data_IF_573380723761
#
_entry.id   IF_573380723761
#
_cell.length_a   1.000
_cell.length_b   1.000
_cell.length_c   1.000
_cell.angle_alpha   90.00
_cell.angle_beta   90.00
_cell.angle_gamma   90.00
#
_symmetry.space_group_name_H-M   'P 1'
#
loop_
_entity.id
_entity.type
_entity.pdbx_description
1 polymer ?
#
# COMPACT_ATOMS: atom_id res chain seq x y z
N UNK A 1 13.69 -3.81 -9.33
CA UNK A 1 14.05 -5.05 -10.73
C UNK A 1 13.98 -3.45 -12.01
N UNK A 2 13.37 -2.92 -11.93
CA UNK A 2 13.35 -1.48 -12.96
C UNK A 2 14.45 -1.46 -13.10
N UNK A 3 15.61 -1.02 -12.45
CA UNK A 3 16.54 -0.37 -12.53
C UNK A 3 17.86 -1.12 -13.17
N UNK A 4 17.33 -2.55 -13.13
CA UNK A 4 18.02 -3.57 -13.69
C UNK A 4 17.88 -3.87 -14.81
N UNK A 5 16.63 -3.78 -15.64
CA UNK A 5 16.30 -3.91 -16.51
C UNK A 5 16.60 -2.67 -17.46
N UNK A 6 16.32 -1.55 -17.14
CA UNK A 6 16.92 -0.65 -17.82
C UNK A 6 18.61 -0.55 -18.14
N UNK A 7 19.13 -0.97 -17.00
CA UNK A 7 20.77 -0.88 -17.38
C UNK A 7 21.11 -2.09 -18.28
N UNK A 8 20.43 -3.49 -17.95
CA UNK A 8 21.07 -4.67 -18.89
C UNK A 8 20.03 -4.92 -19.78
N UNK A 9 19.69 -3.74 -20.45
CA UNK A 9 18.16 -4.06 -21.35
C UNK A 9 18.37 -4.78 -22.48
N UNK A 10 19.99 -5.20 -23.10
CA UNK A 10 20.04 -5.86 -23.74
C UNK A 10 20.68 -7.24 -23.26
N UNK A 11 21.08 -7.45 -22.14
CA UNK A 11 21.54 -8.66 -21.76
C UNK A 11 21.20 -9.22 -20.65
N UNK A 12 19.82 -9.10 -19.86
CA UNK A 12 19.17 -9.35 -18.70
C UNK A 12 17.39 -9.32 -19.05
N UNK A 13 17.05 -10.93 -18.73
CA UNK A 13 15.79 -10.78 -18.63
C UNK A 13 15.06 -11.37 -17.45
N UNK A 14 14.34 -10.43 -17.45
CA UNK A 14 13.51 -10.83 -15.82
C UNK A 14 12.55 -11.36 -16.37
N UNK A 15 11.88 -12.95 -15.44
CA UNK A 15 10.56 -13.08 -15.50
C UNK A 15 9.92 -13.17 -14.42
N UNK A 16 9.30 -12.75 -13.80
CA UNK A 16 8.37 -12.38 -12.64
C UNK A 16 7.19 -14.28 -12.63
N UNK A 17 7.66 -14.96 -11.78
CA UNK A 17 6.83 -16.18 -11.56
C UNK A 17 6.12 -16.00 -10.30
N UNK A 18 4.63 -15.57 -10.57
CA UNK A 18 4.14 -14.71 -9.52
C UNK A 18 3.34 -16.19 -9.01
N UNK A 19 3.91 -16.49 -7.94
CA UNK A 19 3.04 -17.50 -7.06
C UNK A 19 2.57 -17.12 -5.73
N UNK A 20 0.98 -17.11 -5.94
CA UNK A 20 0.27 -16.59 -4.94
C UNK A 20 0.27 -17.23 -3.51
N UNK A 21 0.38 -16.22 -2.19
CA UNK A 21 -0.17 -16.46 -1.22
C UNK A 21 -1.08 -16.24 -0.87
N UNK A 22 -2.37 -15.55 -1.16
CA UNK A 22 -3.84 -15.39 -1.31
C UNK A 22 -4.57 -15.99 -2.49
N UNK A 23 -5.62 -16.08 -1.84
CA UNK A 23 -6.44 -17.02 -2.84
C UNK A 23 -6.84 -15.61 -4.29
N UNK A 24 -6.94 -14.37 -3.72
CA UNK A 24 -7.88 -13.46 -4.38
C UNK A 24 -6.04 -13.33 -6.02
N UNK A 25 -5.34 -13.59 -5.17
CA UNK A 25 -3.72 -13.27 -6.13
C UNK A 25 -4.00 -14.59 -7.07
N UNK A 26 -4.52 -15.68 -7.19
CA UNK A 26 -4.44 -16.76 -8.27
C UNK A 26 -4.96 -16.27 -9.56
N UNK A 27 -6.26 -15.39 -9.40
CA UNK A 27 -6.66 -14.91 -10.38
C UNK A 27 -6.00 -13.91 -11.40
N UNK A 28 -6.04 -14.32 -12.81
CA UNK A 28 -4.99 -13.72 -13.81
C UNK A 28 -5.74 -12.23 -14.00
N UNK A 29 -7.09 -11.79 -13.60
CA UNK A 29 -7.47 -10.32 -13.88
C UNK A 29 -7.08 -9.69 -12.70
N UNK A 30 -6.98 -10.03 -11.67
CA UNK A 30 -6.33 -9.33 -10.32
C UNK A 30 -4.68 -9.25 -10.46
N UNK A 31 -4.24 -10.50 -11.22
CA UNK A 31 -2.72 -10.39 -11.07
C UNK A 31 -2.59 -9.63 -12.40
N UNK A 32 -3.54 -9.07 -13.29
CA UNK A 32 -3.01 -8.25 -14.10
C UNK A 32 -2.95 -7.06 -14.24
N UNK A 33 -3.74 -6.66 -12.81
CA UNK A 33 -4.36 -5.11 -12.48
C UNK A 33 -2.96 -5.07 -11.77
N UNK A 34 -2.21 -5.91 -10.62
CA UNK A 34 -1.25 -5.73 -10.04
C UNK A 34 0.13 -5.47 -11.05
N UNK A 35 0.11 -6.37 -12.05
CA UNK A 35 1.40 -5.83 -12.88
C UNK A 35 1.15 -4.27 -13.39
N UNK A 36 -0.37 -3.91 -13.63
CA UNK A 36 -0.42 -2.51 -14.39
C UNK A 36 0.19 -1.99 -13.04
N UNK A 37 -0.36 -2.01 -12.02
CA UNK A 37 -0.04 -0.86 -10.68
C UNK A 37 1.20 -1.04 -10.41
N UNK A 38 1.48 -2.29 -10.32
CA UNK A 38 3.03 -1.71 -10.39
C UNK A 38 4.27 -1.48 -11.70
N UNK A 39 3.12 -0.78 -12.20
CA UNK A 39 3.97 -1.07 -13.61
C UNK A 39 5.11 -1.74 -14.06
N UNK A 40 4.98 -3.43 -14.22
CA UNK A 40 5.71 -3.97 -14.44
C UNK A 40 5.79 -4.13 -16.06
N UNK A 41 7.16 -4.11 -16.81
CA UNK A 41 7.27 -4.02 -17.95
C UNK A 41 7.76 -5.79 -18.44
N UNK A 42 8.66 -6.70 -17.21
CA UNK A 42 9.01 -7.96 -17.64
C UNK A 42 7.94 -9.15 -18.20
N UNK A 43 7.90 -9.73 -18.62
CA UNK A 43 6.70 -11.01 -18.72
C UNK A 43 6.63 -11.68 -16.86
N UNK A 44 5.31 -11.54 -16.88
CA UNK A 44 4.74 -12.48 -15.62
C UNK A 44 3.95 -13.08 -16.06
N UNK A 45 4.54 -14.69 -15.15
CA UNK A 45 3.74 -16.02 -15.41
C UNK A 45 2.66 -16.25 -14.26
N UNK A 46 1.58 -16.73 -14.13
CA UNK A 46 0.73 -17.15 -13.15
C UNK A 46 1.12 -18.55 -12.47
N UNK A 47 1.60 -18.53 -12.00
CA UNK A 47 2.18 -19.69 -10.95
C UNK A 47 1.24 -19.79 -9.87
N UNK A 48 -0.21 -19.51 -9.84
CA UNK A 48 -1.41 -19.62 -8.90
C UNK A 48 -1.25 -21.43 -8.23
N UNK A 49 -0.51 -21.90 -9.12
CA UNK A 49 -0.52 -23.55 -8.51
C UNK A 49 0.71 -23.95 -7.78
N UNK A 50 1.34 -23.07 -7.48
CA UNK A 50 3.33 -23.18 -7.74
C UNK A 50 4.03 -24.79 -8.07
N UNK A 51 3.54 -24.91 -9.37
CA UNK A 51 4.08 -25.65 -10.35
C UNK A 51 5.87 -25.16 -10.66
N UNK A 52 6.15 -23.95 -11.14
CA UNK A 52 7.58 -23.24 -11.23
C UNK A 52 8.02 -23.29 -9.75
N UNK A 53 6.92 -22.67 -8.84
CA UNK A 53 7.96 -22.82 -7.72
C UNK A 53 8.36 -24.29 -6.95
N UNK A 54 7.26 -25.61 -7.15
CA UNK A 54 8.32 -26.26 -6.88
C UNK A 54 9.08 -27.22 -7.67
N UNK A 55 9.28 -26.94 -8.77
CA UNK A 55 10.22 -27.25 -10.07
C UNK A 55 11.63 -27.08 -9.41
N UNK A 56 11.36 -25.36 -9.22
CA UNK A 56 12.56 -24.80 -8.80
C UNK A 56 13.16 -24.48 -7.13
N UNK A 57 12.50 -25.60 -6.38
CA UNK A 57 12.34 -25.80 -5.08
C UNK A 57 12.61 -24.66 -4.40
N UNK A 58 12.06 -23.34 -4.70
CA UNK A 58 11.56 -22.03 -3.88
C UNK A 58 10.89 -22.75 -2.34
N UNK A 59 11.48 -21.29 -1.95
CA UNK A 59 11.34 -21.42 -0.24
C UNK A 59 11.16 -20.04 0.81
N UNK A 60 10.91 -19.04 -0.07
CA UNK A 60 10.61 -17.92 0.64
C UNK A 60 10.24 -16.92 -0.63
N UNK A 61 9.70 -16.01 -0.09
CA UNK A 61 9.08 -14.65 -0.87
C UNK A 61 10.16 -13.36 -0.53
N UNK A 62 10.67 -12.75 -1.64
CA UNK A 62 10.86 -13.22 -3.19
C UNK A 62 12.06 -14.59 -2.83
N UNK A 63 11.94 -15.04 -4.30
CA UNK A 63 13.24 -15.89 -4.50
C UNK A 63 13.83 -15.59 -5.87
N UNK A 64 15.16 -15.29 -6.08
CA UNK A 64 15.87 -15.22 -7.13
C UNK A 64 16.33 -16.51 -7.73
N UNK A 65 16.39 -16.39 -9.27
CA UNK A 65 16.85 -17.79 -9.45
C UNK A 65 17.42 -17.20 -10.67
N UNK A 66 18.91 -17.51 -11.06
CA UNK A 66 19.66 -16.80 -12.14
C UNK A 66 19.41 -18.20 -12.94
N UNK A 67 19.67 -17.94 -14.27
CA UNK A 67 19.38 -18.74 -15.30
C UNK A 67 20.58 -17.82 -16.38
N UNK A 68 21.84 -19.55 -17.16
CA UNK A 68 22.52 -18.59 -18.10
C UNK A 68 22.00 -18.71 -19.51
N UNK A 69 23.03 -18.13 -20.52
CA UNK A 69 22.54 -18.26 -21.78
C UNK A 69 22.22 -19.57 -22.71
N UNK A 70 22.32 -20.79 -22.12
CA UNK A 70 22.21 -21.73 -22.42
C UNK A 70 20.76 -22.68 -21.85
N UNK A 71 20.25 -21.80 -20.22
CA UNK A 71 19.71 -22.45 -19.60
C UNK A 71 19.46 -23.10 -18.23
N UNK A 72 21.17 -23.16 -18.36
CA UNK A 72 20.99 -23.81 -16.52
C UNK A 72 21.02 -23.06 -15.37
N UNK A 73 20.48 -23.48 -14.08
CA UNK A 73 20.17 -22.71 -13.38
C UNK A 73 22.06 -22.21 -12.60
N UNK A 74 22.58 -21.07 -12.73
CA UNK A 74 23.54 -21.32 -12.16
C UNK A 74 23.83 -20.71 -10.70
N UNK A 75 22.37 -19.93 -9.73
CA UNK A 75 22.55 -19.42 -8.59
C UNK A 75 21.06 -19.25 -8.35
N UNK A 76 20.89 -19.17 -7.03
CA UNK A 76 19.43 -18.99 -6.29
C UNK A 76 20.06 -18.25 -4.67
N UNK A 77 19.13 -16.93 -5.28
CA UNK A 77 18.74 -15.89 -3.67
C UNK A 77 17.25 -16.44 -3.30
N UNK A 78 17.60 -16.21 -1.70
CA UNK A 78 16.03 -16.35 -1.04
C UNK A 78 16.11 -14.90 -0.68
N UNK A 79 15.18 -14.22 -0.35
CA UNK A 79 14.64 -12.80 0.12
C UNK A 79 15.20 -12.03 -0.47
N UNK A 80 14.98 -10.36 -0.09
CA UNK A 80 15.42 -9.33 -0.73
C UNK A 80 16.67 -9.19 -0.88
N UNK A 81 16.93 -8.80 -2.17
CA UNK A 81 18.49 -8.12 -2.47
C UNK A 81 18.52 -6.67 -2.76
N UNK A 82 19.74 -5.52 -2.34
CA UNK A 82 19.25 -4.86 -3.00
C UNK A 82 19.97 -4.56 -4.51
N UNK A 83 19.73 -3.08 -4.80
CA UNK A 83 20.11 -3.18 -6.01
C UNK A 83 21.52 -3.28 -6.37
N UNK A 84 22.62 -2.91 -5.72
CA UNK A 84 24.08 -2.82 -5.80
C UNK A 84 24.46 -4.18 -5.87
N UNK A 85 24.10 -4.88 -4.80
CA UNK A 85 24.30 -6.32 -4.79
C UNK A 85 23.86 -7.06 -6.13
N UNK A 86 22.46 -7.42 -6.60
CA UNK A 86 22.04 -8.22 -7.80
C UNK A 86 22.89 -7.35 -9.13
N UNK A 87 23.33 -6.32 -9.10
CA UNK A 87 24.17 -5.23 -10.17
C UNK A 87 25.49 -5.52 -10.23
N UNK A 88 26.08 -5.69 -9.01
CA UNK A 88 27.71 -6.55 -8.91
C UNK A 88 27.46 -7.71 -9.43
N UNK A 89 26.99 -8.90 -9.16
CA UNK A 89 26.42 -10.27 -9.90
C UNK A 89 26.56 -10.44 -11.22
N UNK A 90 24.90 -9.66 -11.73
CA UNK A 90 24.79 -9.64 -13.19
C UNK A 90 25.94 -8.86 -14.11
N UNK A 91 26.47 -7.42 -13.89
CA UNK A 91 28.03 -7.12 -14.18
C UNK A 91 29.23 -7.92 -14.24
N UNK A 92 28.93 -8.62 -13.76
CA UNK A 92 30.34 -10.06 -13.60
C UNK A 92 29.75 -11.17 -15.02
N UNK A 93 28.48 -11.70 -14.84
CA UNK A 93 28.17 -12.84 -15.49
C UNK A 93 27.98 -11.73 -17.00
N UNK A 94 27.67 -10.88 -17.26
CA UNK A 94 27.63 -10.33 -18.66
C UNK A 94 28.99 -10.58 -19.17
N UNK A 95 30.28 -9.77 -18.38
CA UNK A 95 31.50 -10.20 -18.91
C UNK A 95 31.81 -11.30 -18.94
N UNK A 96 31.61 -12.31 -17.82
CA UNK A 96 32.27 -13.46 -18.44
C UNK A 96 31.27 -14.49 -20.15
N UNK A 97 30.11 -14.03 -19.43
CA UNK A 97 29.61 -14.96 -21.15
C UNK A 97 29.57 -13.79 -22.67
N UNK A 98 30.03 -12.84 -22.24
CA UNK A 98 30.67 -11.70 -23.59
C UNK A 98 31.82 -12.86 -23.90
N UNK A 99 32.46 -13.01 -23.23
CA UNK A 99 33.75 -13.56 -23.48
C UNK A 99 33.89 -15.15 -23.98
N UNK A 100 33.04 -15.79 -23.71
CA UNK A 100 32.32 -16.74 -24.37
C UNK A 100 31.70 -16.72 -25.53
N UNK A 101 31.09 -15.67 -25.75
CA UNK A 101 30.85 -15.55 -27.34
C UNK A 101 29.30 -16.33 -27.07
N UNK A 102 28.70 -16.67 -25.43
CA UNK A 102 27.34 -17.26 -25.42
C UNK A 102 26.01 -16.13 -25.09
N UNK A 103 26.54 -15.03 -24.73
CA UNK A 103 25.33 -13.57 -24.50
C UNK A 103 24.92 -13.15 -25.86
N UNK A 104 23.41 -12.86 -26.26
CA UNK A 104 22.97 -12.47 -27.14
C UNK A 104 23.09 -11.31 -26.35
N UNK A 105 22.81 -10.06 -27.37
CA UNK A 105 22.63 -8.35 -27.39
C UNK A 105 20.94 -8.17 -28.08
N UNK A 106 20.58 -9.21 -28.88
CA UNK A 106 19.32 -8.47 -29.37
C UNK A 106 18.40 -9.01 -28.53
N UNK A 107 17.58 -7.43 -28.86
CA UNK A 107 16.51 -6.98 -27.89
C UNK A 107 15.51 -7.90 -28.11
N UNK A 108 14.66 -8.29 -26.92
CA UNK A 108 13.71 -9.09 -27.12
C UNK A 108 12.59 -8.68 -27.02
N UNK A 109 11.82 -8.87 -27.81
CA UNK A 109 10.29 -8.65 -28.22
C UNK A 109 9.55 -8.19 -26.65
N UNK A 110 9.23 -6.75 -26.51
CA UNK A 110 8.72 -6.42 -25.67
C UNK A 110 7.12 -7.20 -25.85
N UNK A 111 6.65 -7.75 -24.71
CA UNK A 111 4.79 -7.97 -24.16
C UNK A 111 4.05 -6.69 -23.50
N UNK A 112 4.87 -5.90 -23.17
CA UNK A 112 4.08 -4.98 -22.09
C UNK A 112 3.50 -3.78 -22.87
N UNK A 113 2.12 -3.65 -22.80
CA UNK A 113 1.02 -2.85 -22.94
C UNK A 113 1.11 -1.72 -21.72
N UNK A 114 1.42 -0.37 -22.86
CA UNK A 114 0.56 0.71 -21.57
C UNK A 114 -0.70 0.70 -21.29
N UNK A 115 -0.47 1.38 -19.63
CA UNK A 115 -2.26 1.39 -19.47
C UNK A 115 -2.83 2.14 -20.11
N UNK A 116 -4.08 1.96 -20.24
CA UNK A 116 -5.27 2.75 -20.41
C UNK A 116 -5.07 4.05 -19.95
N UNK A 117 -5.30 5.22 -20.08
CA UNK A 117 -5.87 6.74 -19.56
C UNK A 117 -7.00 6.45 -19.44
N UNK A 118 -6.95 6.67 -17.66
CA UNK A 118 -8.39 6.93 -17.21
C UNK A 118 -8.17 7.99 -16.64
N UNK A 119 -9.33 8.43 -15.80
CA UNK A 119 -9.43 9.72 -15.62
C UNK A 119 -8.34 9.63 -13.42
N UNK A 120 -8.86 8.68 -13.02
CA UNK A 120 -7.96 8.29 -11.93
C UNK A 120 -7.41 6.84 -12.34
N UNK A 121 -5.93 6.65 -11.78
CA UNK A 121 -5.35 5.64 -11.97
C UNK A 121 -4.84 4.61 -10.61
N UNK A 122 -5.30 3.67 -10.68
CA UNK A 122 -5.03 2.83 -9.10
C UNK A 122 -5.41 4.06 -8.13
N UNK A 123 -6.66 4.78 -7.46
CA UNK A 123 -6.26 4.77 -6.65
C UNK A 123 -6.16 4.67 -4.93
N UNK A 124 -5.35 4.90 -4.34
CA UNK A 124 -4.91 3.92 -3.32
C UNK A 124 -5.59 4.29 -1.61
N UNK A 125 -6.11 5.67 -1.57
CA UNK A 125 -6.29 5.82 -0.70
C UNK A 125 -6.99 7.30 -0.59
N UNK A 126 -8.13 7.47 0.38
CA UNK A 126 -9.00 8.98 -0.07
C UNK A 126 -9.03 9.43 1.49
N UNK A 127 -9.47 10.29 1.93
CA UNK A 127 -9.77 11.53 3.38
C UNK A 127 -10.35 12.24 2.82
N UNK A 128 -11.72 12.33 3.54
CA UNK A 128 -12.66 13.21 3.52
C UNK A 128 -12.85 14.39 4.71
N UNK A 129 -13.19 15.79 4.28
CA UNK A 129 -13.31 16.56 5.33
C UNK A 129 -15.22 17.05 5.30
N UNK A 130 -15.73 17.07 6.03
CA UNK A 130 -16.92 17.39 6.17
C UNK A 130 -17.33 18.88 5.83
N UNK A 131 -16.38 19.33 7.09
CA UNK A 131 -16.81 20.78 7.46
C UNK A 131 -16.38 21.48 6.16
N UNK A 132 -15.34 21.29 5.27
CA UNK A 132 -14.75 22.41 4.33
C UNK A 132 -15.59 21.87 3.17
N UNK A 133 -16.20 20.45 3.52
CA UNK A 133 -16.24 19.96 2.02
C UNK A 133 -15.02 19.69 0.46
N UNK A 134 -14.15 19.01 1.47
CA UNK A 134 -12.95 18.32 0.44
C UNK A 134 -12.63 17.16 0.79
N UNK A 135 -12.47 16.73 -0.24
CA UNK A 135 -11.94 14.88 -0.75
C UNK A 135 -10.68 15.39 -1.34
N UNK A 136 -10.04 14.62 -0.48
CA UNK A 136 -8.32 14.04 -1.18
C UNK A 136 -8.14 12.70 -1.69
N UNK A 137 -7.46 12.64 -2.92
CA UNK A 137 -7.64 11.37 -3.21
C UNK A 137 -6.32 11.32 -3.43
N UNK A 138 -5.42 10.00 -3.02
CA UNK A 138 -4.22 9.86 -3.69
C UNK A 138 -4.23 8.88 -5.00
N UNK A 139 -4.24 9.43 -6.28
CA UNK A 139 -4.18 9.41 -7.39
C UNK A 139 -2.61 8.56 -7.71
N UNK A 140 -2.61 7.26 -7.32
CA UNK A 140 -1.30 6.40 -7.01
C UNK A 140 -0.63 6.89 -7.94
N UNK A 141 -1.08 5.80 -9.44
CA UNK A 141 -0.45 6.09 -10.22
C UNK A 141 -0.12 6.93 -11.67
N UNK A 142 -1.15 7.98 -11.54
CA UNK A 142 -0.66 9.14 -11.69
C UNK A 142 0.35 10.39 -10.73
N UNK A 143 0.86 9.82 -9.62
CA UNK A 143 1.72 10.42 -9.21
C UNK A 143 1.31 11.61 -8.22
N UNK A 144 -0.02 11.77 -8.23
CA UNK A 144 -0.48 12.91 -7.91
C UNK A 144 -1.78 12.92 -6.43
N UNK A 145 -1.94 14.08 -6.04
CA UNK A 145 -3.30 13.68 -5.18
C UNK A 145 -4.36 14.90 -5.44
N UNK A 146 -5.55 14.29 -6.10
CA UNK A 146 -6.55 15.08 -6.28
C UNK A 146 -7.16 15.76 -5.08
N UNK A 147 -7.75 17.16 -4.83
CA UNK A 147 -8.69 17.80 -4.75
C UNK A 147 -9.93 18.16 -5.17
N UNK A 148 -11.15 17.38 -4.36
CA UNK A 148 -12.65 17.82 -4.85
C UNK A 148 -13.34 18.24 -3.63
N UNK A 149 -14.42 18.55 -4.20
CA UNK A 149 -15.88 18.70 -3.20
C UNK A 149 -16.19 17.14 -3.28
N UNK A 150 -17.07 16.85 -2.09
CA UNK A 150 -17.87 15.72 -1.63
C UNK A 150 -18.44 15.14 -2.50
N UNK A 151 -19.06 16.04 -3.81
CA UNK A 151 -19.60 15.53 -4.44
C UNK A 151 -19.15 15.66 -5.77
N UNK A 152 -17.69 15.75 -5.98
CA UNK A 152 -16.81 15.31 -6.58
C UNK A 152 -16.43 16.64 -7.66
N UNK A 153 -16.54 17.89 -7.56
CA UNK A 153 -16.34 18.84 -8.69
C UNK A 153 -14.74 19.41 -8.19
N UNK A 154 -13.70 19.25 -9.23
CA UNK A 154 -12.51 19.19 -9.01
C UNK A 154 -12.03 20.69 -8.65
N UNK A 155 -11.54 20.47 -7.35
CA UNK A 155 -10.85 21.35 -6.89
C UNK A 155 -9.44 22.37 -7.44
N UNK A 156 -8.60 21.24 -7.39
CA UNK A 156 -7.37 21.43 -7.06
C UNK A 156 -6.21 19.98 -7.53
N UNK A 157 -5.03 20.00 -8.31
CA UNK A 157 -4.10 19.12 -8.46
C UNK A 157 -2.79 19.09 -7.63
N UNK A 158 -2.64 18.15 -6.83
CA UNK A 158 -1.51 18.77 -6.68
C UNK A 158 -0.33 17.17 -7.18
N UNK A 159 1.02 17.87 -7.36
CA UNK A 159 1.55 16.85 -8.27
C UNK A 159 1.98 17.23 -9.86
N UNK A 160 2.70 17.12 -9.87
CA UNK A 160 3.17 17.21 -11.33
C UNK A 160 2.76 16.07 -12.23
N UNK A 161 2.42 14.77 -11.57
CA UNK A 161 2.67 13.43 -12.26
C UNK A 161 3.92 13.02 -12.66
N UNK A 162 5.22 13.32 -12.98
CA UNK A 162 6.62 12.67 -12.42
C UNK A 162 6.72 12.05 -11.22
N UNK A 163 7.34 10.67 -11.74
CA UNK A 163 8.26 10.29 -10.68
C UNK A 163 9.01 10.83 -10.32
N UNK A 164 9.27 11.34 -8.70
CA UNK A 164 10.39 11.93 -8.66
C UNK A 164 10.10 12.82 -7.00
N UNK A 165 11.00 12.70 -6.21
CA UNK A 165 10.94 13.63 -4.73
C UNK A 165 11.23 14.80 -4.75
N UNK A 166 10.09 15.51 -5.51
CA UNK A 166 10.70 17.37 -5.75
C UNK A 166 9.49 17.81 -5.35
N UNK A 167 10.05 19.07 -4.58
CA UNK A 167 9.69 19.67 -3.45
C UNK A 167 9.01 20.80 -4.31
N UNK A 168 8.63 21.68 -3.62
CA UNK A 168 7.78 23.50 -4.04
C UNK A 168 6.91 23.76 -4.22
N UNK A 169 6.34 24.40 -5.36
CA UNK A 169 4.99 24.72 -5.97
C UNK A 169 4.28 23.56 -5.86
N UNK A 170 2.77 23.18 -5.65
CA UNK A 170 1.89 22.34 -5.64
C UNK A 170 2.06 21.63 -7.10
N UNK A 171 1.80 22.67 -7.89
CA UNK A 171 2.11 22.38 -9.64
C UNK A 171 3.14 21.60 -9.73
N UNK A 172 4.12 22.12 -9.47
CA UNK A 172 5.82 21.56 -9.38
C UNK A 172 6.22 20.33 -9.09
N UNK A 173 5.50 19.99 -7.92
CA UNK A 173 5.97 19.37 -6.90
C UNK A 173 5.99 17.71 -7.15
N UNK A 174 6.62 17.06 -7.14
CA UNK A 174 6.53 15.76 -7.57
C UNK A 174 6.43 14.66 -6.43
N UNK A 175 5.62 13.43 -7.08
CA UNK A 175 5.01 12.05 -5.63
C UNK A 175 6.19 10.95 -6.62
N UNK A 176 5.79 10.29 -6.25
CA UNK A 176 6.31 8.37 -6.32
C UNK A 176 5.04 7.76 -5.48
N UNK A 177 3.96 7.21 -6.12
CA UNK A 177 3.34 6.35 -5.54
C UNK A 177 2.22 6.63 -4.60
N UNK A 178 2.05 7.93 -4.58
CA UNK A 178 1.52 8.45 -3.22
C UNK A 178 0.38 7.57 -2.59
N UNK A 179 -0.01 7.40 -1.31
CA UNK A 179 -0.94 6.46 -0.52
C UNK A 179 -1.79 7.15 0.64
N UNK A 180 -1.18 7.21 1.32
CA UNK A 180 -1.77 7.57 3.11
C UNK A 180 -2.38 8.67 2.73
N UNK A 181 -2.90 9.93 3.62
CA UNK A 181 -2.99 11.16 3.64
C UNK A 181 -3.71 11.87 5.25
N UNK A 182 -3.04 12.64 5.25
CA UNK A 182 -3.56 13.21 6.98
C UNK A 182 -3.78 14.49 6.97
N UNK A 183 -4.99 14.99 7.53
CA UNK A 183 -4.86 16.58 7.72
C UNK A 183 -5.19 17.45 8.91
N UNK A 184 -4.23 18.28 9.05
CA UNK A 184 -4.41 19.21 10.21
C UNK A 184 -4.49 20.65 9.89
N UNK A 185 -6.05 20.94 9.88
CA UNK A 185 -6.24 22.16 9.47
C UNK A 185 -6.05 22.68 8.03
N UNK A 186 -5.33 23.46 7.57
CA UNK A 186 -4.73 23.39 5.88
C UNK A 186 -3.83 22.75 5.81
N UNK A 187 -3.17 21.82 6.37
CA UNK A 187 -1.52 21.03 6.31
C UNK A 187 -2.07 19.82 6.01
N UNK A 188 -2.18 19.42 4.85
CA UNK A 188 -2.26 17.79 4.69
C UNK A 188 -0.66 17.26 4.56
N UNK A 189 -0.50 16.01 5.37
CA UNK A 189 0.47 15.04 5.18
C UNK A 189 0.49 14.37 4.49
N UNK A 190 1.31 13.43 3.61
CA UNK A 190 1.08 12.52 2.20
C UNK A 190 2.24 11.19 3.02
N UNK A 191 1.76 10.05 2.61
CA UNK A 191 2.75 9.30 2.84
C UNK A 191 3.19 8.68 1.42
N UNK A 192 4.27 9.44 0.63
CA UNK A 192 4.77 8.78 -0.08
C UNK A 192 5.95 7.62 -0.59
N UNK A 193 5.10 7.15 -1.11
CA UNK A 193 5.31 4.83 -0.83
C UNK A 193 6.47 4.79 -1.36
N UNK A 194 6.52 5.15 -2.71
CA UNK A 194 7.90 4.58 -3.42
C UNK A 194 8.86 5.68 -3.08
N UNK A 195 9.01 6.95 -2.23
CA UNK A 195 9.64 7.65 -2.53
C UNK A 195 10.14 7.16 -1.05
N UNK A 196 9.79 6.47 -0.48
CA UNK A 196 9.98 6.26 0.62
C UNK A 196 10.21 7.63 1.92
N UNK A 197 9.12 8.42 1.87
CA UNK A 197 9.18 9.66 1.80
C UNK A 197 7.97 10.38 3.19
N UNK A 198 7.68 11.27 3.76
CA UNK A 198 6.37 12.02 4.06
C UNK A 198 6.53 13.46 3.52
N UNK A 199 6.28 13.83 2.78
CA UNK A 199 5.92 15.04 2.63
C UNK A 199 4.15 15.44 3.32
N UNK A 200 4.27 17.14 3.40
CA UNK A 200 3.62 18.11 3.71
C UNK A 200 3.47 18.97 2.89
N UNK A 201 1.85 19.12 2.48
CA UNK A 201 1.46 20.32 1.76
C UNK A 201 0.91 21.02 2.89
N UNK A 202 1.26 22.33 2.38
CA UNK A 202 0.22 23.66 2.81
C UNK A 202 -0.88 24.02 2.00
N UNK A 203 -1.57 24.14 2.06
CA UNK A 203 -2.64 24.20 1.74
C UNK A 203 -3.26 26.07 1.38
N UNK A 204 -2.59 26.28 1.87
CA UNK A 204 -2.97 27.91 2.08
C UNK A 204 -1.50 28.95 1.39
N UNK A 205 -0.34 28.20 1.33
CA UNK A 205 0.61 28.62 0.75
C UNK A 205 0.88 28.05 -0.37
N UNK A 206 0.14 26.95 -0.79
CA UNK A 206 0.60 26.36 -2.19
C UNK A 206 1.64 25.91 -2.45
N UNK A 207 2.36 24.81 -1.67
CA UNK A 207 3.77 24.60 -1.58
C UNK A 207 3.61 23.00 -1.10
N UNK A 208 4.51 22.76 -1.41
CA UNK A 208 5.17 20.62 -0.77
C UNK A 208 6.12 20.77 -0.06
N UNK A 209 6.83 20.31 0.54
CA UNK A 209 7.83 20.10 1.65
C UNK A 209 8.68 18.56 1.92
N UNK A 210 9.59 17.61 1.86
CA UNK A 210 9.68 16.49 2.59
C UNK A 210 9.90 16.95 3.77
N UNK A 211 9.56 16.50 4.65
CA UNK A 211 9.44 16.61 6.11
C UNK A 211 9.99 14.97 6.85
N UNK A 212 10.12 14.08 6.21
CA UNK A 212 10.69 12.77 6.61
C UNK A 212 10.93 12.01 5.52
N UNK A 213 12.05 10.99 5.72
CA UNK A 213 12.67 10.41 3.85
C UNK A 213 13.58 10.93 3.77
N UNK A 214 14.71 10.10 3.16
CA UNK A 214 15.67 10.88 2.29
C UNK A 214 15.67 10.56 0.70
N UNK A 215 14.52 10.08 0.48
CA UNK A 215 14.42 9.10 -0.86
C UNK A 215 15.04 8.15 -0.66
N UNK A 216 15.54 7.31 0.30
CA UNK A 216 15.90 6.06 0.00
C UNK A 216 15.42 4.77 0.90
N UNK A 217 14.81 3.89 0.15
CA UNK A 217 14.90 2.33 1.66
C UNK A 217 15.01 2.14 2.18
N UNK A 218 15.53 2.53 3.71
CA UNK A 218 16.01 2.12 4.82
C UNK A 218 15.73 0.56 5.82
N UNK A 219 16.49 -0.56 6.40
CA UNK A 219 16.14 -1.25 6.57
C UNK A 219 16.42 -1.37 8.35
N UNK A 220 16.60 0.01 8.80
CA UNK A 220 16.90 0.12 10.25
C UNK A 220 15.57 -0.17 11.15
N UNK A 221 15.78 -0.54 12.19
CA UNK A 221 14.26 -0.77 12.90
C UNK A 221 14.51 0.16 14.45
N UNK A 222 15.28 0.56 14.50
CA UNK A 222 15.58 1.22 15.75
C UNK A 222 15.96 2.55 15.96
N UNK A 223 16.01 2.98 17.33
CA UNK A 223 16.11 4.67 17.30
C UNK A 223 15.37 5.76 16.83
N UNK A 224 15.50 6.87 17.78
CA UNK A 224 14.57 8.09 16.91
C UNK A 224 15.79 8.77 16.84
N UNK A 225 15.61 9.68 15.08
CA UNK A 225 16.72 10.10 14.80
C UNK A 225 16.00 11.42 13.77
N UNK A 226 16.70 12.40 13.59
CA UNK A 226 16.57 13.31 12.37
C UNK A 226 15.43 12.94 11.52
N UNK A 227 14.20 13.55 10.78
CA UNK A 227 13.39 12.53 10.41
C UNK A 227 13.48 12.48 8.77
N UNK A 228 14.20 14.26 8.59
CA UNK A 228 14.88 13.91 6.91
C UNK A 228 16.31 13.37 6.59
N UNK A 229 16.51 13.12 7.58
CA UNK A 229 17.95 12.56 7.20
C UNK A 229 17.77 10.60 7.72
N UNK A 230 16.34 10.40 7.75
CA UNK A 230 16.28 9.11 8.07
C UNK A 230 15.56 8.04 6.85
N UNK A 231 15.89 7.71 6.51
CA UNK A 231 16.00 6.37 5.56
C UNK A 231 14.59 5.69 5.86
N UNK A 232 13.41 5.83 5.72
CA UNK A 232 12.40 5.30 5.65
C UNK A 232 11.86 3.78 4.68
N UNK A 233 11.10 3.20 5.40
CA UNK A 233 10.77 1.82 4.35
C UNK A 233 8.91 1.69 4.16
N UNK A 234 8.81 2.32 3.13
CA UNK A 234 7.56 2.14 2.10
C UNK A 234 6.27 2.52 3.27
N UNK A 235 6.38 4.40 3.99
CA UNK A 235 5.27 4.35 4.87
C UNK A 235 3.93 4.52 3.62
N UNK A 236 2.91 3.39 4.78
CA UNK A 236 1.86 4.12 3.67
C UNK A 236 0.32 3.98 3.97
N UNK A 237 0.31 4.59 5.66
CA UNK A 237 -0.80 5.00 5.68
C UNK A 237 -0.17 5.93 7.14
N UNK A 238 -0.96 7.17 7.15
CA UNK A 238 -0.70 8.14 8.70
C UNK A 238 -2.00 8.88 8.94
N UNK A 239 -1.99 9.17 10.43
CA UNK A 239 -2.55 9.93 11.08
C UNK A 239 -1.67 11.03 11.89
N UNK A 240 -2.37 12.42 12.07
CA UNK A 240 -2.14 13.11 12.97
C UNK A 240 -2.81 12.87 14.61
N UNK A 241 -2.31 13.09 15.25
CA UNK A 241 -2.77 13.17 16.58
C UNK A 241 -1.71 13.79 18.20
N UNK A 242 -2.23 15.27 18.33
CA UNK A 242 -1.41 15.76 19.43
C UNK A 242 -0.24 16.08 18.90
N UNK A 243 0.00 16.66 17.53
CA UNK A 243 1.69 17.58 17.22
C UNK A 243 2.34 15.76 16.65
N UNK A 244 1.72 14.84 16.59
CA UNK A 244 2.54 13.71 16.22
C UNK A 244 1.90 12.86 15.20
N UNK A 245 2.72 12.88 14.50
CA UNK A 245 2.54 11.91 13.26
C UNK A 245 2.13 9.93 13.00
N UNK A 246 1.35 9.06 13.71
CA UNK A 246 1.82 8.05 13.35
C UNK A 246 2.02 7.32 11.93
N UNK A 247 2.43 6.49 11.88
CA UNK A 247 2.63 6.26 10.01
C UNK A 247 2.90 4.81 10.27
N UNK A 248 2.03 4.04 9.49
CA UNK A 248 1.98 2.56 8.96
C UNK A 248 3.16 2.34 8.25
N UNK A 249 4.27 1.46 8.78
CA UNK A 249 5.59 1.63 8.16
C UNK A 249 5.45 0.11 7.49
N UNK A 250 4.55 -0.22 6.27
CA UNK A 250 4.28 -1.33 5.58
C UNK A 250 6.01 -1.80 5.31
N UNK A 251 7.25 -1.42 5.12
CA UNK A 251 7.97 -2.45 4.69
C UNK A 251 9.01 -2.98 5.19
N UNK A 252 9.24 -2.32 6.88
CA UNK A 252 9.54 -3.20 7.89
C UNK A 252 8.97 -3.31 8.93
N UNK A 253 7.59 -3.50 8.74
CA UNK A 253 6.56 -4.10 9.41
C UNK A 253 6.41 -3.82 10.85
N UNK A 254 6.04 -1.96 11.02
CA UNK A 254 6.45 -1.51 12.13
C UNK A 254 5.56 -0.38 12.35
N UNK A 255 4.82 0.16 13.31
CA UNK A 255 4.18 1.08 13.45
C UNK A 255 5.49 2.29 14.35
N UNK A 256 5.35 3.58 13.47
CA UNK A 256 6.43 5.04 13.49
C UNK A 256 5.52 5.95 14.09
N UNK A 257 6.10 6.70 15.20
CA UNK A 257 5.99 7.74 14.87
C UNK A 257 6.85 9.16 14.65
N UNK A 258 6.63 10.39 13.90
CA UNK A 258 7.20 11.46 13.87
C UNK A 258 6.57 12.70 15.07
N UNK A 259 7.42 13.31 15.91
CA UNK A 259 7.31 14.53 16.16
C UNK A 259 7.24 15.44 15.45
N UNK A 260 6.36 16.79 15.33
CA UNK A 260 6.11 17.48 14.47
C UNK A 260 7.14 19.00 14.84
N UNK A 261 6.86 18.78 16.32
CA UNK A 261 7.91 19.82 16.70
C UNK A 261 9.29 20.06 17.03
N UNK A 262 9.51 18.54 16.93
CA UNK A 262 11.22 17.93 17.22
C UNK A 262 11.78 17.53 16.43
N UNK A 263 10.66 17.10 15.16
CA UNK A 263 11.31 16.58 13.58
C UNK A 263 12.36 15.09 14.20
N UNK A 264 11.53 14.65 14.84
CA UNK A 264 11.97 13.58 15.19
C UNK A 264 11.88 12.42 15.22
N UNK A 265 11.90 11.25 13.94
CA UNK A 265 11.27 10.04 13.54
C UNK A 265 11.83 8.64 14.15
N UNK A 266 10.63 7.62 14.43
CA UNK A 266 11.73 6.29 14.83
C UNK A 266 10.18 5.38 15.41
N UNK A 267 10.78 4.28 15.57
CA UNK A 267 9.82 3.07 15.66
C UNK A 267 8.86 3.56 16.93
N UNK A 268 7.35 3.03 16.51
CA UNK A 268 6.50 3.24 17.57
C UNK A 268 5.81 1.91 18.45
N UNK A 269 5.73 1.42 17.31
CA UNK A 269 5.08 -0.36 17.99
C UNK A 269 5.79 -1.01 16.62
N UNK A 270 6.07 -2.07 17.91
CA UNK A 270 6.55 -3.18 16.92
C UNK A 270 8.36 -3.38 16.50
N UNK A 271 8.85 -4.78 16.69
CA UNK A 271 10.55 -4.98 16.28
C UNK A 271 10.70 -5.23 15.35
N UNK A 272 9.80 -5.18 13.86
CA UNK A 272 9.90 -5.64 12.49
C UNK A 272 10.01 -6.66 12.06
N UNK A 273 10.19 -8.23 13.10
CA UNK A 273 9.66 -9.05 12.84
C UNK A 273 8.44 -9.38 12.22
N UNK A 274 8.57 -10.08 11.42
CA UNK A 274 6.96 -10.15 10.27
C UNK A 274 5.84 -11.29 11.03
N UNK A 275 5.37 -11.32 11.79
CA UNK A 275 4.41 -12.28 12.83
C UNK A 275 3.75 -11.67 12.71
N UNK A 276 2.59 -12.15 14.08
CA UNK A 276 1.14 -11.69 14.69
C UNK A 276 1.28 -11.57 16.33
N UNK A 277 2.31 -11.08 16.59
CA UNK A 277 2.61 -11.52 18.11
C UNK A 277 2.17 -10.30 19.04
N UNK A 278 1.18 -10.24 19.66
CA UNK A 278 0.30 -9.03 20.67
C UNK A 278 1.53 -8.85 21.72
N UNK A 279 1.41 -7.79 22.88
CA UNK A 279 2.16 -7.44 23.66
C UNK A 279 3.02 -5.96 24.16
N UNK A 280 3.68 -5.91 24.67
CA UNK A 280 4.37 -4.19 24.82
C UNK A 280 4.43 -3.68 23.48
N UNK A 281 4.79 -2.57 23.29
CA UNK A 281 4.85 -1.89 21.93
C UNK A 281 5.59 -2.20 21.37
N UNK A 282 6.97 -2.13 21.98
CA UNK A 282 8.31 -2.55 21.25
C UNK A 282 9.08 -4.06 21.46
N UNK A 283 8.09 -4.54 21.77
CA UNK A 283 8.25 -6.16 21.21
C UNK A 283 7.16 -6.98 20.81
N UNK A 284 6.04 -6.56 20.45
CA UNK A 284 5.03 -6.89 19.16
C UNK A 284 5.70 -6.88 17.90
N UNK A 285 4.87 -7.99 17.50
CA UNK A 285 5.47 -8.35 15.86
C UNK A 285 4.16 -8.16 15.00
N UNK A 286 4.40 -7.06 13.92
CA UNK A 286 3.15 -6.64 13.03
C UNK A 286 3.62 -7.35 11.71
N UNK A 287 2.53 -7.48 10.76
CA UNK A 287 2.97 -7.81 9.49
C UNK A 287 2.53 -7.10 8.32
N UNK A 288 3.26 -6.13 7.89
CA UNK A 288 2.83 -5.06 6.69
C UNK A 288 1.30 -4.44 7.45
N UNK A 289 1.54 -3.20 8.43
CA UNK A 289 0.45 -2.26 8.46
C UNK A 289 0.69 -1.26 7.23
N UNK A 290 -1.01 -1.31 6.70
CA UNK A 290 -1.13 -0.27 5.41
C UNK A 290 -2.15 0.54 5.81
N UNK A 291 -2.85 0.34 7.06
CA UNK A 291 -3.71 1.22 7.28
C UNK A 291 -4.08 1.68 8.84
N UNK A 292 -4.16 2.58 8.83
CA UNK A 292 -3.90 3.43 10.63
C UNK A 292 -5.15 4.07 10.73
N UNK A 293 -5.77 4.63 12.07
CA UNK A 293 -6.78 5.42 12.35
C UNK A 293 -6.81 5.19 13.98
N UNK A 294 -6.77 6.35 14.63
CA UNK A 294 -7.17 6.55 16.32
C UNK A 294 -8.63 6.67 16.66
N UNK A 295 -9.16 6.34 17.91
CA UNK A 295 -9.80 6.68 18.65
C UNK A 295 -10.08 7.63 19.82
N UNK A 296 -8.43 8.51 19.51
CA UNK A 296 -8.14 9.15 20.67
C UNK A 296 -7.07 8.68 21.73
N UNK A 297 -7.44 7.28 22.09
CA UNK A 297 -6.28 6.53 23.00
C UNK A 297 -5.71 5.22 22.77
N UNK A 298 -6.10 4.65 21.56
CA UNK A 298 -5.78 3.78 20.74
C UNK A 298 -5.47 4.04 19.23
N UNK A 299 -4.05 3.69 18.56
CA UNK A 299 -4.64 3.36 17.04
C UNK A 299 -4.91 2.36 17.00
N UNK A 300 -5.87 1.95 16.09
CA UNK A 300 -6.15 1.10 14.98
C UNK A 300 -5.27 1.12 13.78
N UNK A 301 -4.89 -0.29 13.42
CA UNK A 301 -4.66 -0.28 12.28
C UNK A 301 -4.68 -1.94 11.55
N UNK A 302 -4.98 -1.99 10.59
CA UNK A 302 -4.83 -2.69 9.26
C UNK A 302 -3.43 -3.91 9.16
N UNK A 303 -3.29 -4.93 9.67
CA UNK A 303 -2.11 -5.59 9.53
C UNK A 303 -2.35 -6.54 8.38
N UNK A 304 -2.03 -6.02 7.47
CA UNK A 304 -2.54 -6.76 6.04
C UNK A 304 -1.98 -7.68 5.92
N UNK A 305 -0.67 -8.71 5.96
CA UNK A 305 0.12 -9.84 5.49
C UNK A 305 -0.25 -11.16 6.61
N UNK A 306 -0.98 -10.27 8.04
CA UNK A 306 -1.61 -11.68 8.96
C UNK A 306 -3.24 -11.41 8.91
N UNK A 307 -3.79 -10.28 7.85
CA UNK A 307 -4.97 -10.31 7.58
C UNK A 307 -5.98 -9.72 8.76
N UNK A 308 -5.50 -9.07 9.73
CA UNK A 308 -5.57 -9.01 10.89
C UNK A 308 -6.16 -7.19 10.95
N UNK A 309 -6.88 -6.90 12.07
CA UNK A 309 -7.04 -5.68 12.29
C UNK A 309 -6.78 -5.61 14.07
N UNK A 310 -5.61 -4.63 14.14
CA UNK A 310 -4.86 -4.20 15.57
C UNK A 310 -5.30 -3.41 15.87
N UNK A 311 -4.79 -3.03 17.53
CA UNK A 311 -4.68 -1.84 18.01
C UNK A 311 -3.17 -1.90 18.87
N UNK A 312 -2.90 -0.43 18.51
CA UNK A 312 -1.97 -0.35 20.07
C UNK A 312 -2.29 0.94 20.85
N UNK A 313 -1.74 0.83 22.08
CA UNK A 313 -2.25 1.77 22.90
C UNK A 313 -1.39 3.28 22.51
N UNK A 314 -1.63 4.40 22.87
CA UNK A 314 -1.10 5.31 22.15
C UNK A 314 0.12 5.59 23.53
N UNK A 315 -0.29 5.55 24.27
CA UNK A 315 0.69 5.39 25.66
C UNK A 315 1.63 4.76 25.56
N UNK A 316 2.85 4.86 25.77
CA UNK A 316 4.33 4.60 25.20
C UNK A 316 4.35 3.33 26.08
N UNK A 317 3.70 3.36 27.21
CA UNK A 317 3.78 2.04 27.94
C UNK A 317 2.81 0.69 28.00
N UNK A 318 2.33 0.79 26.97
CA UNK A 318 1.27 0.18 26.58
C UNK A 318 1.46 -1.05 25.68
N UNK A 319 0.58 -1.34 25.07
CA UNK A 319 0.71 -2.63 24.70
C UNK A 319 -0.24 -2.64 22.70
N UNK A 320 0.14 -3.50 22.17
CA UNK A 320 -0.14 -3.85 20.71
C UNK A 320 -1.22 -4.97 20.91
N UNK A 321 -2.33 -5.13 20.38
CA UNK A 321 -3.53 -6.30 20.78
C UNK A 321 -4.34 -6.65 19.83
N UNK A 322 -4.08 -7.59 19.45
CA UNK A 322 -5.56 -8.29 18.25
C UNK A 322 -6.95 -7.91 18.42
N UNK A 323 -7.57 -7.45 17.74
CA UNK A 323 -8.88 -7.25 17.69
C UNK A 323 -9.62 -8.64 17.17
N UNK A 324 -9.07 -8.55 15.66
CA UNK A 324 -9.85 -9.57 14.76
C UNK A 324 -8.83 -10.21 14.28
N UNK A 325 -8.73 -11.70 13.41
CA UNK A 325 -7.77 -12.37 12.65
C UNK A 325 -7.02 -13.34 13.65
N UNK A 326 -6.04 -13.96 12.99
CA UNK A 326 -5.41 -15.09 13.38
C UNK A 326 -3.68 -15.11 13.38
N UNK A 327 -3.83 -15.19 12.02
CA UNK A 327 -1.92 -15.52 11.32
C UNK A 327 -2.08 -15.33 9.91
N UNK A 328 -0.55 -15.26 9.68
CA UNK A 328 -0.04 -14.84 8.25
C UNK A 328 -0.62 -15.55 7.25
N UNK A 329 -1.11 -17.10 7.19
CA UNK A 329 -1.49 -18.27 6.16
C UNK A 329 -3.11 -18.59 7.03
N UNK A 330 -3.80 -17.88 7.89
CA UNK A 330 -5.03 -17.87 8.44
C UNK A 330 -5.88 -16.38 7.70
N UNK A 331 -6.30 -16.52 6.23
CA UNK A 331 -7.36 -15.60 6.26
C UNK A 331 -8.10 -16.52 5.63
N UNK A 332 -9.64 -15.43 4.60
CA UNK A 332 -10.54 -16.19 4.04
C UNK A 332 -11.82 -14.80 4.57
N UNK A 333 -12.69 -15.19 3.80
CA UNK A 333 -14.52 -14.40 3.96
C UNK A 333 -14.68 -15.13 4.51
N UNK A 334 -15.01 -14.58 6.04
CA UNK A 334 -16.14 -15.20 7.14
C UNK A 334 -16.61 -14.02 8.47
N UNK A 335 -17.44 -13.37 8.53
CA UNK A 335 -18.07 -13.13 9.60
C UNK A 335 -18.50 -13.52 10.44
N UNK A 336 -18.78 -13.06 11.90
CA UNK A 336 -18.74 -13.37 13.07
C UNK A 336 -17.96 -12.59 14.25
N UNK A 337 -17.20 -13.31 15.21
CA UNK A 337 -16.47 -12.90 16.62
C UNK A 337 -15.32 -13.47 16.68
N UNK A 338 -14.37 -13.31 17.02
CA UNK A 338 -12.73 -12.92 17.65
C UNK A 338 -12.30 -14.47 16.72
N UNK A 339 -11.86 -15.65 16.86
CA UNK A 339 -11.33 -17.11 16.05
C UNK A 339 -12.15 -17.12 14.68
N UNK A 340 -13.17 -16.54 15.00
CA UNK A 340 -14.20 -17.08 13.91
C UNK A 340 -14.12 -15.94 12.35
N UNK A 341 -13.90 -14.89 12.81
CA UNK A 341 -13.47 -13.55 11.66
C UNK A 341 -12.59 -14.10 10.76
N UNK A 342 -13.31 -14.05 9.44
CA UNK A 342 -11.61 -14.20 8.69
C UNK A 342 -11.36 -12.86 7.85
N UNK A 343 -10.33 -12.22 7.46
CA UNK A 343 -10.13 -11.49 6.93
C UNK A 343 -9.34 -11.59 5.31
N UNK A 344 -8.80 -11.02 4.57
CA UNK A 344 -7.69 -11.10 2.95
C UNK A 344 -7.43 -9.93 3.24
N UNK A 345 -6.07 -9.57 3.65
CA UNK A 345 -5.29 -8.67 2.99
C UNK A 345 -5.87 -7.29 3.20
N UNK A 346 -6.35 -6.99 4.34
CA UNK A 346 -7.32 -5.41 4.57
C UNK A 346 -6.04 -4.20 4.75
N UNK A 347 -6.53 -3.49 3.79
CA UNK A 347 -5.82 -1.89 3.66
C UNK A 347 -6.42 -0.59 4.47
N UNK A 348 -7.38 -0.84 3.82
CA UNK A 348 -8.41 0.73 4.25
C UNK A 348 -8.99 0.75 5.80
N UNK A 349 -8.81 1.63 6.87
CA UNK A 349 -9.32 1.45 8.05
C UNK A 349 -9.71 3.06 8.36
N UNK A 350 -10.92 2.86 8.62
CA UNK A 350 -11.61 4.18 9.44
C UNK A 350 -12.24 3.87 10.59
N UNK A 351 -12.23 5.25 11.78
CA UNK A 351 -13.15 5.37 12.88
C UNK A 351 -14.14 5.74 12.43
N UNK A 352 -15.36 5.71 12.71
CA UNK A 352 -16.75 6.05 13.00
C UNK A 352 -17.58 5.73 14.05
N UNK A 353 -18.03 6.90 14.61
CA UNK A 353 -19.13 6.42 16.21
C UNK A 353 -18.41 5.15 17.36
N UNK A 354 -17.20 5.23 17.43
CA UNK A 354 -16.84 3.96 18.12
C UNK A 354 -16.70 2.68 17.47
N UNK A 355 -16.70 2.49 15.79
CA UNK A 355 -16.68 1.23 14.78
C UNK A 355 -16.06 1.87 13.99
N UNK A 356 -14.95 0.53 13.87
CA UNK A 356 -14.04 0.47 12.50
C UNK A 356 -14.50 0.11 11.38
N UNK A 357 -14.32 0.76 10.60
CA UNK A 357 -14.85 0.29 8.91
C UNK A 357 -13.44 0.00 8.11
N UNK A 358 -13.60 -0.90 7.86
CA UNK A 358 -12.61 -1.81 6.72
C UNK A 358 -12.75 -2.06 5.27
N UNK A 359 -11.51 -1.58 4.28
CA UNK A 359 -11.74 -2.20 3.35
C UNK A 359 -10.76 -4.05 3.25
N UNK A 360 -11.66 -4.93 3.30
CA UNK A 360 -11.11 -6.35 3.36
C UNK A 360 -10.77 -6.77 1.64
N UNK A 361 -9.55 -5.65 1.34
CA UNK A 361 -8.92 -5.78 -0.08
C UNK A 361 -9.59 -6.86 -0.91
N UNK A 362 -8.84 -7.90 -0.69
CA UNK A 362 -8.82 -9.43 -1.02
C UNK A 362 -10.11 -10.02 -1.48
N UNK A 363 -11.12 -9.49 -0.47
CA UNK A 363 -12.52 -10.53 -0.29
C UNK A 363 -13.32 -9.44 -0.79
N UNK A 364 -12.71 -7.89 -1.63
CA UNK A 364 -13.38 -7.28 -2.41
C UNK A 364 -15.14 -6.60 -1.64
N UNK A 365 -14.94 -6.55 -0.17
CA UNK A 365 -15.63 -6.04 0.59
C UNK A 365 -15.53 -4.57 1.37
N UNK A 366 -16.36 -3.98 2.03
CA UNK A 366 -16.31 -3.06 3.62
C UNK A 366 -16.72 -4.18 4.45
N UNK A 367 -16.16 -4.37 5.33
CA UNK A 367 -16.63 -4.63 6.84
C UNK A 367 -16.54 -4.12 7.70
N UNK A 368 -17.62 -3.81 8.69
CA UNK A 368 -17.20 -2.88 9.46
C UNK A 368 -16.57 -4.23 10.74
N UNK A 369 -16.17 -3.21 11.99
CA UNK A 369 -15.33 -4.56 13.30
C UNK A 369 -15.74 -3.92 14.21
N UNK A 370 -15.98 -4.31 15.31
CA UNK A 370 -16.80 -3.94 17.18
C UNK A 370 -15.35 -4.21 17.72
N UNK A 371 -14.13 -3.24 18.10
CA UNK A 371 -13.39 -3.40 18.86
C UNK A 371 -13.42 -4.15 19.70
N UNK A 372 -14.89 -3.76 20.87
CA UNK A 372 -15.21 -4.49 21.96
C UNK A 372 -15.86 -5.95 22.18
N UNK A 373 -16.19 -6.24 21.27
CA UNK A 373 -17.03 -7.50 21.00
C UNK A 373 -15.98 -8.39 20.04
N UNK A 374 -14.58 -7.52 19.48
CA UNK A 374 -14.27 -8.12 18.52
C UNK A 374 -14.60 -9.33 17.61
N UNK A 375 -15.44 -8.62 16.63
CA UNK A 375 -16.52 -8.88 15.66
C UNK A 375 -16.49 -8.00 14.21
N UNK A 376 -16.38 -8.77 13.45
CA UNK A 376 -16.60 -8.13 11.93
C UNK A 376 -17.64 -8.72 10.85
N UNK A 377 -18.24 -7.94 10.36
CA UNK A 377 -19.17 -7.95 9.93
C UNK A 377 -19.41 -7.44 8.06
N UNK A 378 -19.74 -7.70 7.55
CA UNK A 378 -19.91 -7.63 5.53
C UNK A 378 -21.08 -6.26 5.73
N UNK A 379 -20.72 -5.31 5.68
CA UNK A 379 -21.82 -3.79 5.47
C UNK A 379 -21.76 -3.91 3.77
N UNK A 380 -20.72 -4.20 3.11
CA UNK A 380 -20.85 -3.34 2.16
C UNK A 380 -20.38 -4.74 0.59
N UNK A 381 -20.45 -4.74 -0.53
CA UNK A 381 -19.90 -5.62 -1.14
C UNK A 381 -20.31 -7.27 -1.20
N UNK A 382 -20.21 -7.90 -2.23
CA UNK A 382 -20.62 -9.51 -2.90
C UNK A 382 -19.48 -9.90 -2.50
N UNK A 383 -18.58 -9.86 -2.63
CA UNK A 383 -17.31 -10.06 -2.98
C UNK A 383 -16.76 -10.64 -3.98
N UNK A 384 -17.51 -10.53 -4.85
CA UNK A 384 -16.41 -10.80 -6.35
C UNK A 384 -16.06 -9.49 -7.20
N UNK A 385 -15.05 -9.61 -7.41
CA UNK A 385 -14.34 -8.43 -7.93
C UNK A 385 -15.41 -7.47 -9.46
N UNK A 386 -15.44 -6.59 -9.53
CA UNK A 386 -16.65 -5.80 -10.17
C UNK A 386 -16.95 -3.84 -10.07
N UNK A 387 -17.72 -3.85 -11.08
CA UNK A 387 -17.51 -2.53 -10.51
C UNK A 387 -19.24 -2.11 -11.05
N UNK A 388 -20.01 -2.42 -10.09
CA UNK A 388 -21.84 -2.87 -9.90
C UNK A 388 -21.80 -1.41 -8.60
N UNK A 389 -22.83 -0.59 -8.61
CA UNK A 389 -23.18 0.25 -8.29
C UNK A 389 -24.26 -0.36 -7.64
N UNK A 390 -25.38 0.25 -6.44
CA UNK A 390 -26.70 -0.03 -5.99
C UNK A 390 -26.81 -0.62 -4.62
N UNK A 391 -27.61 -1.08 -4.38
CA UNK A 391 -27.81 -1.70 -2.89
C UNK A 391 -26.49 -2.36 -1.97
N UNK A 392 -25.99 -1.69 -1.11
CA UNK A 392 -25.04 -2.71 -0.06
C UNK A 392 -24.54 -3.71 -0.30
N UNK A 393 -25.53 -4.81 -0.25
CA UNK A 393 -24.56 -6.17 -0.53
C UNK A 393 -24.79 -6.76 -1.90
N UNK A 394 -25.43 -6.07 -3.00
CA UNK A 394 -25.30 -5.98 -4.19
C UNK A 394 -24.45 -5.21 -4.70
N UNK A 395 -23.59 -4.36 -4.67
CA UNK A 395 -22.51 -3.37 -4.84
C UNK A 395 -21.48 -4.65 -5.26
N UNK A 396 -20.77 -4.26 -5.82
CA UNK A 396 -19.34 -4.56 -6.35
C UNK A 396 -17.98 -3.70 -6.03
N UNK A 397 -17.31 -4.15 -5.83
CA UNK A 397 -15.42 -3.39 -5.67
C UNK A 397 -14.52 -4.47 -6.25
N UNK A 398 -13.17 -3.59 -6.33
CA UNK A 398 -11.93 -4.41 -7.21
C UNK A 398 -10.88 -4.39 -6.01
N UNK A 399 -10.44 -4.72 -5.57
CA UNK A 399 -9.60 -4.26 -4.74
C UNK A 399 -9.46 -3.11 -3.89
N UNK A 400 -10.72 -3.09 -2.75
CA UNK A 400 -10.19 -1.26 -2.70
C UNK A 400 -9.49 -1.24 -1.49
N UNK A 401 -9.25 0.17 -1.24
CA UNK A 401 -7.81 0.01 -0.52
C UNK A 401 -7.89 1.37 0.68
N UNK A 402 -8.61 2.28 0.11
CA UNK A 402 -8.86 4.08 0.89
C UNK A 402 -10.10 3.69 1.43
N UNK A 403 -10.28 4.12 2.82
CA UNK A 403 -11.68 4.46 2.95
C UNK A 403 -12.01 5.70 4.29
N UNK A 404 -12.92 6.62 3.86
CA UNK A 404 -12.75 7.73 4.68
C UNK A 404 -13.99 8.08 4.87
N UNK A 405 -14.89 8.99 5.79
CA UNK A 405 -16.42 9.41 6.24
C UNK A 405 -16.51 10.61 6.18
N UNK A 406 -17.54 11.34 5.32
CA UNK A 406 -17.55 12.97 5.70
C UNK A 406 -19.78 12.42 5.58
N UNK A 407 -19.81 13.60 6.48
CA UNK A 407 -21.63 13.89 6.39
C UNK A 407 -22.50 12.62 5.89
N UNK A 408 -22.43 11.61 6.61
CA UNK A 408 -23.11 10.58 6.40
C UNK A 408 -22.75 9.85 5.54
N UNK A 409 -21.90 9.96 4.92
CA UNK A 409 -21.26 9.38 3.92
C UNK A 409 -20.27 9.13 4.08
N UNK A 410 -19.56 7.16 2.97
CA UNK A 410 -18.76 6.65 2.99
C UNK A 410 -18.15 7.39 1.90
N UNK A 411 -16.44 7.28 2.02
CA UNK A 411 -15.92 7.35 0.49
C UNK A 411 -14.70 6.18 0.40
N UNK A 412 -15.24 5.45 -0.60
CA UNK A 412 -13.75 4.28 -0.59
C UNK A 412 -12.99 4.36 -1.88
N UNK A 413 -11.93 4.56 -2.05
CA UNK A 413 -10.54 4.46 -2.94
C UNK A 413 -10.91 2.54 -3.43
N UNK A 414 -11.44 2.44 -4.64
CA UNK A 414 -12.26 1.31 -5.43
C UNK A 414 -11.41 0.84 -6.52
N UNK A 415 -9.63 0.79 -5.84
CA UNK A 415 -8.25 0.85 -6.35
C UNK A 415 -8.24 0.08 -8.09
N UNK A 416 -8.52 -1.16 -8.05
CA UNK A 416 -8.67 -1.92 -9.45
C UNK A 416 -9.37 -1.00 -10.37
N UNK A 417 -10.99 -0.53 -10.21
CA UNK A 417 -12.03 0.18 -10.97
C UNK A 417 -11.53 1.61 -11.07
N UNK A 418 -10.21 2.05 -10.68
CA UNK A 418 -10.10 3.27 -10.82
C UNK A 418 -11.10 4.27 -10.73
N UNK A 419 -11.51 4.04 -9.42
CA UNK A 419 -12.84 5.32 -9.44
C UNK A 419 -13.01 5.57 -7.84
N UNK A 420 -13.83 6.60 -7.46
CA UNK A 420 -14.02 6.55 -5.72
C UNK A 420 -15.72 6.35 -5.81
N UNK A 421 -15.89 5.28 -5.04
CA UNK A 421 -17.24 5.20 -4.25
C UNK A 421 -17.88 5.72 -3.05
N UNK A 422 -18.91 5.65 -3.42
CA UNK A 422 -19.80 6.67 -2.40
C UNK A 422 -20.38 5.90 -1.85
N UNK A 423 -21.11 5.72 -0.69
CA UNK A 423 -21.96 4.96 0.31
C UNK A 423 -22.28 5.39 0.67
N UNK A 424 -23.97 5.51 0.98
CA UNK A 424 -24.66 6.61 2.40
C UNK A 424 -24.72 5.32 4.06
N UNK A 425 -24.79 6.03 4.68
CA UNK A 425 -24.11 5.23 5.67
C UNK A 425 -25.74 3.97 6.28
N UNK A 426 -26.62 5.03 5.77
CA UNK A 426 -27.70 4.88 6.93
C UNK A 426 -28.45 3.89 5.79
N UNK A 427 -28.91 4.08 4.26
CA UNK A 427 -29.31 3.76 3.30
C UNK A 427 -28.58 2.21 2.78
N UNK A 428 -27.15 2.29 2.93
CA UNK A 428 -26.16 1.42 2.65
C UNK A 428 -26.04 1.52 0.82
N UNK A 429 -26.94 2.60 0.35
CA UNK A 429 -26.27 2.52 -1.68
C UNK A 429 -25.15 3.15 -2.06
N UNK A 430 -24.78 2.35 -2.50
CA UNK A 430 -23.21 2.54 -3.28
C UNK A 430 -23.43 3.29 -4.74
N UNK A 431 -22.53 4.17 -4.67
CA UNK A 431 -22.44 4.94 -6.09
C UNK A 431 -21.43 5.70 -6.46
N UNK A 432 -21.10 5.53 -7.71
CA UNK A 432 -19.88 5.95 -8.48
C UNK A 432 -19.66 7.47 -7.98
N UNK A 433 -18.69 7.96 -7.54
CA UNK A 433 -18.44 9.46 -7.63
C UNK A 433 -17.83 9.91 -9.10
N UNK A 434 -18.60 11.11 -9.80
CA UNK A 434 -18.07 11.11 -10.93
C UNK A 434 -17.25 12.58 -10.70
N UNK A 435 -16.12 12.42 -11.14
CA UNK A 435 -14.63 14.14 -11.16
C UNK A 435 -15.16 15.07 -12.15
N UNK A 436 -16.18 15.34 -12.58
CA UNK A 436 -15.90 16.62 -14.14
C UNK A 436 -14.77 16.61 -14.05
N UNK A 437 -13.83 17.04 -15.18
CA UNK A 437 -12.44 18.02 -15.53
C UNK A 437 -11.46 17.24 -15.13
N UNK A 438 -11.55 15.95 -15.11
CA UNK A 438 -10.02 15.03 -14.71
C UNK A 438 -10.11 13.88 -16.22
#
# INVERSE_FOLDING_TARGET
>A
MRKLEKKYANELVVVGVHSAKFPNEKDSGNLHNAVRRYQLEHPVINDGRFQVWQQYSCRAWPTLMFIDPQGNVIGKHEGEMSFDQIDGLISQMVTEFDATGTLSHDPLPTTFQESEDTSLSFPGKVLAEGNSDRLFISDTNHNRIIVTSLDGALKQIIGSGEEALTDGPVASSAFNHPQGLALEGETLYVADTENHAIRKVDLTAGTVETIAGNGEQGHNRDGRRPARSTELCSPFDLIQHNGILYIAMAGIHQLWSLDLNEGLAGPFAGNGGEAITDGPLASAQLAQPCGITTDGVKLYFADSETSSIRSADIDPTGNVRTVVGLDLFVFGDADGSDHNVRLQHPIGITQYDGVLYITDTYNHKIKRVLPVTRSAFTVLGTGSAGHTDGPALQSQFSEPSGISFANGKMYIADTNNHVIRVADIDSGEVSTLEIPGL
#
